data_IF_027544496229
#
_entry.id   IF_027544496229
#
_cell.length_a   1.000
_cell.length_b   1.000
_cell.length_c   1.000
_cell.angle_alpha   90.00
_cell.angle_beta   90.00
_cell.angle_gamma   90.00
#
_symmetry.space_group_name_H-M   'P 1'
#
loop_
_entity.id
_entity.type
_entity.pdbx_description
1 polymer ?
#
# COMPACT_ATOMS: atom_id res chain seq x y z
N UNK A 1 23.60 -2.62 -2.74
CA UNK A 1 21.93 -2.24 -2.73
C UNK A 1 21.18 -3.36 -2.88
N UNK A 2 21.83 -4.66 -3.89
CA UNK A 2 20.93 -5.33 -4.19
C UNK A 2 20.76 -6.25 -3.16
N UNK A 3 20.93 -6.09 -2.33
CA UNK A 3 20.87 -6.62 -0.83
C UNK A 3 19.39 -6.65 -0.40
N UNK A 4 19.02 -5.11 -0.37
CA UNK A 4 17.76 -4.29 0.36
C UNK A 4 16.72 -5.18 -0.03
N UNK A 5 16.44 -5.37 -1.79
CA UNK A 5 15.30 -6.20 -2.42
C UNK A 5 15.55 -7.13 -1.52
N UNK A 6 16.25 -8.25 -1.52
CA UNK A 6 16.48 -9.49 -1.06
C UNK A 6 16.22 -9.94 0.36
N UNK A 7 16.46 -8.35 0.94
CA UNK A 7 16.11 -8.24 2.59
C UNK A 7 14.10 -8.46 2.31
N UNK A 8 13.30 -7.24 1.86
CA UNK A 8 12.02 -7.10 1.52
C UNK A 8 11.50 -8.76 1.32
N UNK A 9 11.97 -9.66 -0.08
CA UNK A 9 11.38 -10.65 -0.21
C UNK A 9 11.51 -11.52 0.75
N UNK A 10 12.39 -11.52 1.18
CA UNK A 10 12.80 -13.17 2.48
C UNK A 10 11.38 -12.48 3.93
N UNK A 11 11.45 -11.23 4.44
CA UNK A 11 10.59 -10.76 5.34
C UNK A 11 9.10 -11.00 4.92
N UNK A 12 8.45 -10.98 3.96
CA UNK A 12 7.42 -11.27 3.06
C UNK A 12 7.69 -12.57 3.29
N UNK A 13 7.93 -13.61 2.70
CA UNK A 13 7.84 -15.09 2.47
C UNK A 13 7.82 -15.54 4.09
N UNK A 14 8.55 -15.07 5.32
CA UNK A 14 8.65 -15.84 6.33
C UNK A 14 7.06 -15.11 6.67
N UNK A 15 6.29 -14.06 6.85
CA UNK A 15 5.26 -13.24 7.33
C UNK A 15 4.29 -14.22 6.79
N UNK A 16 4.26 -14.34 5.30
CA UNK A 16 3.50 -14.77 4.61
C UNK A 16 3.29 -16.32 4.81
N UNK A 17 4.53 -17.66 4.85
CA UNK A 17 4.42 -18.51 5.56
C UNK A 17 3.38 -18.50 6.94
N UNK A 18 3.85 -18.18 7.84
CA UNK A 18 3.11 -18.04 9.23
C UNK A 18 1.75 -17.81 8.81
N UNK A 19 1.12 -16.24 8.34
CA UNK A 19 -0.43 -15.99 8.13
C UNK A 19 -0.82 -16.94 7.74
N UNK A 20 -0.39 -17.80 6.56
CA UNK A 20 -0.55 -18.82 5.99
C UNK A 20 -1.17 -20.17 6.48
N UNK A 21 0.00 -20.76 7.30
CA UNK A 21 -0.03 -21.72 8.59
C UNK A 21 -0.41 -21.70 9.93
N UNK A 22 -0.84 -20.65 10.37
CA UNK A 22 -1.25 -20.31 12.33
C UNK A 22 -2.22 -18.81 11.86
N UNK A 23 -2.07 -18.01 11.11
CA UNK A 23 -2.50 -16.50 11.23
C UNK A 23 -4.25 -16.61 11.41
N UNK A 24 -4.77 -17.55 10.37
CA UNK A 24 -5.98 -17.29 10.43
C UNK A 24 -7.02 -18.51 12.19
N UNK A 25 -5.45 -18.73 12.97
CA UNK A 25 -6.31 -19.42 14.19
C UNK A 25 -5.68 -18.25 15.51
N UNK A 26 -5.16 -17.18 14.55
CA UNK A 26 -4.96 -16.15 15.34
C UNK A 26 -5.70 -14.44 15.69
N UNK A 27 -6.55 -14.71 15.76
CA UNK A 27 -8.32 -13.70 15.74
C UNK A 27 -8.36 -12.70 17.00
N UNK A 28 -7.57 -13.02 18.07
CA UNK A 28 -7.52 -12.50 19.19
C UNK A 28 -7.21 -11.04 18.99
N UNK A 29 -8.13 -10.31 19.99
CA UNK A 29 -7.84 -9.00 19.61
C UNK A 29 -6.37 -8.35 20.88
N UNK A 30 -5.98 -7.58 20.17
CA UNK A 30 -4.30 -7.36 21.63
C UNK A 30 -4.53 -6.03 22.17
N UNK A 31 -4.46 -5.25 20.76
CA UNK A 31 -4.85 -3.67 21.84
C UNK A 31 -5.42 -2.86 20.32
N UNK A 32 -5.50 -1.57 21.10
CA UNK A 32 -5.80 -0.67 19.48
C UNK A 32 -4.29 0.08 19.82
N UNK A 33 -4.50 0.48 18.12
CA UNK A 33 -3.52 0.88 16.98
C UNK A 33 -3.27 2.67 17.76
N UNK A 34 -2.16 3.09 16.87
CA UNK A 34 -2.01 4.52 17.30
C UNK A 34 -3.26 5.44 16.57
N UNK A 35 -4.19 5.10 15.67
CA UNK A 35 -5.81 5.53 14.82
C UNK A 35 -6.40 4.68 15.97
N UNK A 36 -6.73 4.20 16.60
CA UNK A 36 -7.89 4.07 17.60
C UNK A 36 -8.14 2.41 16.72
N UNK A 37 -8.15 1.84 15.83
CA UNK A 37 -8.52 0.74 15.28
C UNK A 37 -8.17 -0.88 16.42
N UNK A 38 -8.35 -1.51 16.07
CA UNK A 38 -8.66 -2.87 16.99
C UNK A 38 -7.59 -3.72 16.45
N UNK A 39 -6.02 -3.90 16.79
CA UNK A 39 -5.11 -5.05 16.36
C UNK A 39 -5.52 -6.16 16.82
N UNK A 40 -5.80 -7.17 15.70
CA UNK A 40 -5.85 -8.32 15.93
C UNK A 40 -4.47 -9.51 15.93
N UNK A 41 -3.90 -10.69 16.95
CA UNK A 41 -2.60 -11.10 16.73
C UNK A 41 -2.11 -11.09 15.82
N UNK A 42 -2.61 -11.96 14.53
CA UNK A 42 -1.86 -12.16 13.81
C UNK A 42 -1.11 -11.08 13.14
N UNK A 43 -1.58 -9.41 13.16
CA UNK A 43 -1.04 -8.72 12.69
C UNK A 43 -0.19 -8.40 13.14
N UNK A 44 0.23 -7.95 15.10
CA UNK A 44 0.88 -8.12 15.95
C UNK A 44 2.09 -9.55 15.71
N UNK A 45 2.01 -10.13 15.50
CA UNK A 45 2.74 -11.78 15.44
C UNK A 45 3.38 -11.50 14.01
N UNK A 46 3.14 -10.70 13.03
CA UNK A 46 3.75 -10.54 11.65
C UNK A 46 4.48 -9.59 11.66
N UNK A 47 4.06 -8.30 12.12
CA UNK A 47 4.82 -7.16 12.61
C UNK A 47 6.58 -7.53 13.44
N UNK A 48 6.19 -8.28 14.41
CA UNK A 48 7.29 -8.62 15.06
C UNK A 48 7.92 -9.93 14.46
N UNK A 49 7.78 -10.78 13.40
CA UNK A 49 8.79 -11.12 12.92
C UNK A 49 9.29 -10.69 11.52
N UNK A 50 9.14 -9.07 10.88
CA UNK A 50 9.76 -8.07 10.45
C UNK A 50 10.52 -7.30 11.25
N UNK A 51 10.25 -6.78 12.45
CA UNK A 51 11.38 -6.50 13.13
C UNK A 51 12.23 -7.19 13.79
N UNK A 52 11.78 -8.40 13.85
CA UNK A 52 13.09 -9.45 14.30
C UNK A 52 14.06 -9.58 13.25
N UNK A 53 13.22 -9.99 12.12
CA UNK A 53 14.32 -10.21 10.89
C UNK A 53 15.21 -8.97 11.05
N UNK A 54 14.64 -7.90 10.53
CA UNK A 54 15.84 -6.68 10.30
C UNK A 54 16.59 -6.53 11.66
N UNK A 55 16.51 -6.59 12.56
CA UNK A 55 17.65 -6.78 13.99
C UNK A 55 18.04 -7.86 13.75
N UNK A 56 17.99 -9.25 13.35
CA UNK A 56 18.71 -10.49 12.74
C UNK A 56 19.88 -10.15 11.79
N UNK A 57 19.33 -10.14 10.73
CA UNK A 57 19.57 -10.16 9.31
C UNK A 57 20.31 -9.16 8.75
N UNK A 58 19.90 -7.82 9.39
CA UNK A 58 20.29 -6.52 8.05
C UNK A 58 20.83 -5.96 9.18
N UNK A 59 22.64 -5.50 8.39
CA UNK A 59 23.51 -5.07 9.47
C UNK A 59 23.72 -3.85 10.22
N UNK A 60 23.06 -3.30 9.21
CA UNK A 60 22.97 -1.41 9.38
C UNK A 60 21.03 -1.30 10.78
N UNK A 61 21.90 -0.24 11.08
CA UNK A 61 20.37 0.50 11.78
C UNK A 61 19.51 0.65 10.90
N UNK A 62 18.19 0.01 11.34
CA UNK A 62 17.12 0.35 10.54
C UNK A 62 16.03 1.02 11.35
N UNK A 63 15.24 2.13 11.13
CA UNK A 63 14.16 2.69 11.79
C UNK A 63 13.06 1.77 11.20
N UNK A 64 11.87 1.16 12.13
CA UNK A 64 10.65 0.67 11.58
C UNK A 64 9.08 1.46 11.90
N UNK A 65 8.87 1.86 10.80
CA UNK A 65 7.43 2.85 11.27
C UNK A 65 6.19 1.59 10.76
N UNK A 66 5.55 1.27 11.87
CA UNK A 66 4.76 0.18 11.58
C UNK A 66 3.32 0.74 12.13
N UNK A 67 1.91 -0.30 11.89
CA UNK A 67 0.77 0.54 12.14
C UNK A 67 0.64 -0.19 13.54
N UNK A 68 1.18 -0.94 14.06
CA UNK A 68 0.48 -1.73 15.07
C UNK A 68 1.76 -1.00 16.44
N UNK A 69 3.30 -0.94 16.21
CA UNK A 69 3.68 -0.71 17.51
C UNK A 69 4.46 0.61 17.22
N UNK A 70 3.84 1.81 16.01
CA UNK A 70 4.48 3.36 15.56
C UNK A 70 6.44 3.00 15.39
N UNK A 71 6.97 3.49 16.31
CA UNK A 71 8.52 3.84 15.68
C UNK A 71 9.05 2.90 16.46
N UNK A 72 9.64 1.85 15.89
CA UNK A 72 10.82 0.67 16.65
C UNK A 72 11.90 0.78 15.90
N UNK A 73 13.16 0.41 16.46
CA UNK A 73 14.70 0.64 16.18
C UNK A 73 15.01 -0.95 16.00
N UNK A 74 15.70 -1.22 15.04
CA UNK A 74 16.45 -2.54 14.98
C UNK A 74 17.53 -2.50 16.11
N UNK A 75 18.58 -1.83 15.84
CA UNK A 75 19.71 -1.85 16.81
C UNK A 75 19.71 0.07 16.77
N UNK A 76 20.48 -0.09 17.99
CA UNK A 76 21.12 1.25 18.60
C UNK A 76 21.93 1.83 17.36
N UNK A 77 21.96 3.42 17.43
CA UNK A 77 23.26 3.92 16.32
C UNK A 77 21.81 4.74 15.23
N UNK A 78 22.50 5.66 14.51
CA UNK A 78 21.59 6.62 13.39
C UNK A 78 21.36 5.05 12.14
N UNK A 79 19.91 5.59 11.92
CA UNK A 79 19.46 4.48 11.05
C UNK A 79 19.85 4.74 9.57
N UNK A 80 20.29 3.64 8.97
CA UNK A 80 21.03 4.08 7.51
C UNK A 80 19.29 3.64 6.63
N UNK A 81 18.43 2.87 7.02
CA UNK A 81 17.28 2.72 6.45
C UNK A 81 16.05 3.37 7.62
N UNK A 82 15.01 3.54 6.80
CA UNK A 82 13.80 3.58 7.49
C UNK A 82 12.83 2.85 6.24
N UNK A 83 12.09 1.28 7.03
CA UNK A 83 11.61 0.90 6.98
C UNK A 83 9.86 0.97 7.10
N UNK A 84 8.47 1.56 6.19
CA UNK A 84 7.45 1.48 6.40
C UNK A 84 6.57 0.35 6.36
N UNK A 85 5.92 0.01 7.19
CA UNK A 85 5.18 -1.42 7.06
C UNK A 85 3.92 -1.60 7.61
N UNK A 86 2.98 -2.35 6.33
CA UNK A 86 1.96 -2.74 7.16
C UNK A 86 1.61 -4.20 7.04
N UNK A 87 1.98 -4.77 7.99
CA UNK A 87 2.23 -6.44 7.96
C UNK A 87 0.58 -7.10 7.05
N UNK A 88 -0.24 -6.42 7.30
CA UNK A 88 -1.43 -7.28 7.03
C UNK A 88 -2.40 -6.38 6.48
N UNK A 89 -2.00 -5.53 5.22
CA UNK A 89 -3.33 -4.70 4.37
C UNK A 89 -4.34 -5.38 4.12
N UNK A 90 -5.52 -5.13 4.81
CA UNK A 90 -6.64 -5.67 4.37
C UNK A 90 -6.79 -6.70 5.25
N UNK A 91 -6.47 -6.53 6.86
CA UNK A 91 -7.11 -7.43 8.33
C UNK A 91 -8.09 -8.29 8.13
N UNK A 92 -9.18 -6.70 8.24
CA UNK A 92 -10.40 -7.64 8.07
C UNK A 92 -11.03 -8.77 6.56
N UNK A 93 -10.10 -8.73 5.20
CA UNK A 93 -10.17 -9.54 4.54
C UNK A 93 -9.90 -10.70 5.26
N UNK A 94 -8.10 -10.41 5.95
CA UNK A 94 -7.78 -11.52 5.84
C UNK A 94 -8.67 -12.98 7.32
N UNK A 95 -8.83 -11.65 8.41
CA UNK A 95 -9.62 -12.38 9.14
C UNK A 95 -10.76 -13.40 8.90
N UNK A 96 -11.28 -13.07 7.54
CA UNK A 96 -13.01 -13.79 7.36
C UNK A 96 -12.36 -14.73 6.16
N UNK A 97 -11.17 -14.95 5.97
CA UNK A 97 -10.60 -16.02 5.16
C UNK A 97 -10.64 -15.11 3.47
N UNK A 98 -10.89 -14.20 3.63
CA UNK A 98 -11.08 -13.80 1.73
C UNK A 98 -9.68 -13.31 1.42
N UNK A 99 -9.25 -13.59 0.41
CA UNK A 99 -8.04 -13.57 -0.80
C UNK A 99 -7.11 -12.27 -0.92
N UNK A 100 -8.06 -10.83 -0.31
CA UNK A 100 -7.89 -9.78 -0.93
C UNK A 100 -6.67 -9.17 0.27
N UNK A 101 -5.71 -9.75 0.55
CA UNK A 101 -4.98 -9.43 1.89
C UNK A 101 -3.73 -9.05 1.11
N UNK A 102 -2.20 -8.44 1.77
CA UNK A 102 -1.56 -8.67 1.33
C UNK A 102 -0.33 -7.87 2.92
N UNK A 103 0.88 -7.79 2.05
CA UNK A 103 1.85 -7.15 3.27
C UNK A 103 2.71 -6.05 2.00
N UNK A 104 2.86 -5.05 2.72
CA UNK A 104 3.55 -3.74 1.86
C UNK A 104 4.40 -3.85 2.83
N UNK A 105 5.93 -3.30 2.31
CA UNK A 105 6.86 -2.69 2.88
C UNK A 105 8.05 -1.61 1.83
N UNK A 106 7.45 -0.20 2.32
CA UNK A 106 8.26 0.62 1.68
C UNK A 106 9.79 0.88 2.38
N UNK A 107 10.65 0.92 1.50
CA UNK A 107 12.12 1.25 2.28
C UNK A 107 12.91 2.67 1.61
N UNK A 108 12.75 3.73 3.04
CA UNK A 108 13.26 5.37 2.86
C UNK A 108 14.91 5.14 3.16
N UNK A 109 15.56 5.68 2.43
CA UNK A 109 17.27 5.89 3.09
C UNK A 109 17.01 6.81 4.19
N UNK A 110 18.05 6.67 5.22
CA UNK A 110 18.49 7.30 6.83
C UNK A 110 16.56 7.10 7.96
N UNK A 111 16.83 8.36 8.62
CA UNK A 111 15.44 8.74 9.54
C UNK A 111 15.60 9.40 9.66
N UNK A 112 15.72 10.54 8.60
CA UNK A 112 15.31 12.09 8.32
C UNK A 112 13.81 12.11 7.69
N UNK A 113 13.63 13.22 7.32
CA UNK A 113 11.84 13.24 6.88
C UNK A 113 11.89 12.85 5.60
N UNK A 114 11.28 12.37 5.05
CA UNK A 114 10.71 11.50 3.79
C UNK A 114 9.75 11.71 3.00
N UNK A 115 9.38 11.71 1.48
CA UNK A 115 8.62 11.77 0.91
C UNK A 115 7.99 10.17 0.05
N UNK A 116 6.79 10.38 -0.50
CA UNK A 116 6.92 9.38 -1.43
C UNK A 116 8.02 9.17 -2.20
N UNK A 117 7.97 10.27 -2.29
CA UNK A 117 9.47 10.12 -3.91
C UNK A 117 10.77 9.92 -3.40
N UNK A 118 11.12 9.78 -1.87
CA UNK A 118 12.35 9.04 -1.11
C UNK A 118 11.97 7.94 -1.30
N UNK A 119 10.96 7.36 -0.86
CA UNK A 119 11.66 5.45 -1.42
C UNK A 119 11.81 5.09 -2.45
N UNK A 120 12.87 4.44 -2.10
CA UNK A 120 13.80 3.32 -3.15
C UNK A 120 13.52 2.16 -3.01
N UNK A 121 12.80 1.78 -2.54
CA UNK A 121 12.02 -0.10 -2.32
C UNK A 121 10.64 0.04 -2.28
N UNK A 122 10.21 -1.17 -2.99
CA UNK A 122 8.47 -1.22 -2.77
C UNK A 122 8.52 -2.09 -3.16
N UNK A 123 7.52 -3.18 -1.43
CA UNK A 123 7.26 -4.74 -2.01
C UNK A 123 5.81 -4.80 -1.79
N UNK A 124 4.87 -5.01 -2.70
CA UNK A 124 3.11 -5.28 -1.73
C UNK A 124 3.66 -6.80 -2.35
N UNK A 125 3.40 -7.80 -1.46
CA UNK A 125 2.97 -9.25 -1.61
C UNK A 125 1.79 -9.86 -1.48
N UNK A 126 1.18 -9.91 -2.05
CA UNK A 126 -0.20 -11.43 -2.00
C UNK A 126 -0.28 -12.38 -0.64
N UNK A 127 -0.80 -12.08 0.27
CA UNK A 127 -0.62 -13.32 0.91
C UNK A 127 -0.98 -13.98 0.15
N UNK A 128 -2.18 -14.74 0.00
CA UNK A 128 -2.95 -16.03 -0.56
C UNK A 128 -2.21 -16.47 -1.61
N UNK A 129 -1.91 -15.99 -2.80
CA UNK A 129 -1.59 -15.99 -4.00
C UNK A 129 0.05 -16.09 -4.20
N UNK A 130 0.38 -15.44 -3.30
CA UNK A 130 2.32 -15.63 -3.13
C UNK A 130 2.74 -14.26 -4.27
N UNK A 131 1.71 -13.77 -5.12
CA UNK A 131 2.22 -13.16 -6.28
C UNK A 131 2.99 -11.37 -5.65
N UNK A 132 4.53 -11.20 -6.04
CA UNK A 132 5.13 -10.11 -5.47
C UNK A 132 5.08 -8.85 -6.33
N UNK A 133 4.89 -7.68 -5.95
CA UNK A 133 4.94 -6.52 -6.91
C UNK A 133 5.70 -5.84 -6.06
N UNK A 134 6.80 -5.82 -6.69
CA UNK A 134 8.47 -4.72 -6.33
C UNK A 134 8.78 -3.72 -7.55
N UNK A 135 9.01 -2.99 -6.70
CA UNK A 135 9.88 -1.70 -7.45
C UNK A 135 11.48 -1.43 -7.22
N UNK A 136 12.38 -1.18 -7.67
CA UNK A 136 13.61 0.28 -7.43
C UNK A 136 13.06 1.19 -8.24
N UNK A 137 13.69 2.29 -6.88
CA UNK A 137 13.69 3.38 -7.83
C UNK A 137 14.18 4.07 -8.79
N UNK A 138 14.02 3.90 -10.30
CA UNK A 138 14.57 4.27 -11.47
C UNK A 138 15.07 2.70 -12.08
N UNK A 139 14.55 1.60 -11.59
CA UNK A 139 14.36 0.41 -12.11
C UNK A 139 13.13 -0.45 -13.10
N UNK A 140 12.03 0.49 -12.70
CA UNK A 140 10.86 -0.35 -13.38
C UNK A 140 9.97 -0.83 -12.33
N UNK A 141 8.83 -1.24 -12.78
CA UNK A 141 8.20 -2.21 -11.32
C UNK A 141 8.45 -3.70 -12.55
N UNK A 142 7.84 -4.81 -11.09
CA UNK A 142 7.64 -6.05 -11.23
C UNK A 142 6.68 -6.35 -10.62
N UNK A 143 6.49 -7.78 -11.54
CA UNK A 143 4.95 -8.64 -10.85
C UNK A 143 5.85 -9.99 -11.27
N UNK A 144 6.09 -10.74 -9.76
CA UNK A 144 6.32 -12.25 -10.06
C UNK A 144 7.87 -12.50 -10.49
N UNK A 145 8.46 -11.30 -11.07
CA UNK A 145 9.62 -11.05 -11.40
C UNK A 145 9.88 -10.57 -12.95
N UNK A 146 8.80 -10.82 -13.95
CA UNK A 146 8.50 -10.06 -15.17
C UNK A 146 8.07 -8.63 -15.23
N UNK A 147 8.09 -7.66 -16.07
CA UNK A 147 8.50 -6.28 -15.66
C UNK A 147 6.57 -6.23 -15.53
N UNK A 148 5.84 -5.13 -14.88
CA UNK A 148 4.70 -5.27 -14.59
C UNK A 148 4.22 -3.84 -15.70
N UNK A 149 3.15 -4.03 -16.13
CA UNK A 149 2.68 -3.86 -17.30
C UNK A 149 1.31 -3.19 -17.29
N UNK A 150 1.15 -1.85 -16.57
CA UNK A 150 -0.15 -1.12 -16.48
C UNK A 150 -1.23 -1.20 -17.41
N UNK A 151 -2.04 -0.76 -17.68
CA UNK A 151 -3.25 -0.83 -18.55
C UNK A 151 -3.00 1.03 -19.65
N UNK A 152 -3.41 0.74 -21.12
CA UNK A 152 -3.35 1.60 -21.69
C UNK A 152 -5.09 2.12 -22.31
N UNK A 153 -5.60 2.36 -20.93
CA UNK A 153 -7.03 2.65 -20.88
C UNK A 153 -7.39 4.03 -20.75
N UNK A 154 -7.60 5.06 -21.32
CA UNK A 154 -7.77 6.71 -21.40
C UNK A 154 -9.63 7.57 -21.21
N UNK A 155 -10.22 6.51 -21.26
CA UNK A 155 -11.42 6.60 -21.15
C UNK A 155 -12.13 6.03 -20.11
N UNK A 156 -12.88 7.04 -19.04
CA UNK A 156 -13.90 6.74 -18.18
C UNK A 156 -14.48 5.28 -18.38
N UNK A 157 -15.53 5.47 -19.80
CA UNK A 157 -16.55 4.58 -20.37
C UNK A 157 -16.23 3.20 -20.38
N UNK A 158 -14.43 2.87 -20.25
CA UNK A 158 -13.67 1.94 -21.00
C UNK A 158 -13.24 1.24 -19.57
N UNK A 159 -12.95 2.02 -18.20
CA UNK A 159 -11.93 2.07 -17.10
C UNK A 159 -12.67 1.24 -16.14
N UNK A 160 -12.29 0.09 -15.33
CA UNK A 160 -12.33 -0.90 -14.46
C UNK A 160 -11.66 0.33 -13.24
N UNK A 161 -12.68 0.40 -12.46
CA UNK A 161 -12.25 1.34 -11.01
C UNK A 161 -12.05 1.12 -10.15
N UNK A 162 -11.10 0.69 -8.65
CA UNK A 162 -11.62 0.26 -7.73
C UNK A 162 -11.20 1.68 -6.39
N UNK A 163 -12.89 1.26 -6.03
CA UNK A 163 -13.12 2.96 -5.33
C UNK A 163 -13.60 2.37 -3.88
N UNK A 164 -12.47 3.31 -2.92
CA UNK A 164 -12.75 3.07 -1.41
C UNK A 164 -13.61 4.48 -1.12
N UNK A 165 -14.75 5.06 -0.18
CA UNK A 165 -15.38 5.77 0.27
C UNK A 165 -16.14 5.57 1.81
N UNK A 166 -16.21 6.30 2.05
CA UNK A 166 -17.64 6.00 3.67
C UNK A 166 -18.51 6.02 3.30
N UNK A 167 -19.04 5.11 2.91
CA UNK A 167 -20.77 4.71 2.95
C UNK A 167 -21.38 6.22 3.53
N UNK A 168 -21.40 6.51 4.75
CA UNK A 168 -22.03 7.32 5.95
C UNK A 168 -21.72 8.98 5.30
N UNK A 169 -20.58 9.08 4.78
CA UNK A 169 -20.05 10.21 4.31
C UNK A 169 -21.26 10.73 3.06
N UNK A 170 -22.22 11.81 3.25
CA UNK A 170 -23.45 11.97 2.09
C UNK A 170 -22.46 13.02 0.71
N UNK A 171 -21.50 13.87 1.04
CA UNK A 171 -20.49 14.48 0.19
C UNK A 171 -19.64 13.54 -0.46
N UNK A 172 -18.95 12.15 0.08
CA UNK A 172 -18.30 11.08 -0.62
C UNK A 172 -19.18 10.60 -1.54
N UNK A 173 -20.24 9.81 -1.16
CA UNK A 173 -21.30 9.56 -1.90
C UNK A 173 -21.77 9.99 -2.97
N UNK A 174 -21.85 11.16 -2.69
CA UNK A 174 -22.32 12.17 -4.14
C UNK A 174 -21.02 12.37 -5.57
N UNK A 175 -20.16 12.82 -4.51
CA UNK A 175 -18.49 12.58 -5.46
C UNK A 175 -19.01 11.43 -6.28
N UNK A 176 -18.39 10.12 -5.66
CA UNK A 176 -18.44 8.74 -6.42
C UNK A 176 -19.29 8.31 -6.94
N UNK A 177 -20.73 8.93 -6.80
CA UNK A 177 -21.87 8.27 -7.72
C UNK A 177 -21.74 8.91 -9.36
N UNK A 178 -21.00 9.85 -9.21
CA UNK A 178 -21.03 10.62 -10.63
C UNK A 178 -19.70 9.56 -11.65
N UNK A 179 -18.50 9.41 -10.83
CA UNK A 179 -17.85 8.60 -11.25
C UNK A 179 -18.42 6.86 -11.77
N UNK A 180 -18.89 6.60 -10.55
CA UNK A 180 -19.38 5.57 -10.90
C UNK A 180 -20.86 5.36 -11.96
N UNK A 181 -21.48 6.15 -12.53
CA UNK A 181 -22.14 6.32 -13.66
C UNK A 181 -21.07 6.45 -14.84
N UNK A 182 -20.11 7.14 -14.94
CA UNK A 182 -19.25 7.31 -16.09
C UNK A 182 -18.12 6.44 -16.46
N UNK A 183 -18.23 5.07 -15.54
CA UNK A 183 -17.22 3.93 -15.89
C UNK A 183 -18.06 2.67 -15.93
N UNK A 184 -16.65 1.84 -16.96
CA UNK A 184 -17.28 0.67 -17.05
C UNK A 184 -17.58 -0.23 -16.14
N UNK A 185 -16.83 -0.37 -14.76
CA UNK A 185 -17.21 -1.47 -13.93
C UNK A 185 -16.39 -0.83 -13.15
N UNK A 186 -16.89 -1.34 -11.66
CA UNK A 186 -16.40 -0.87 -10.19
C UNK A 186 -15.85 -1.80 -9.23
N UNK A 187 -14.79 -1.39 -8.60
CA UNK A 187 -14.11 -3.10 -7.57
C UNK A 187 -14.17 -2.15 -6.40
N UNK A 188 -14.23 -2.86 -5.20
CA UNK A 188 -13.58 -2.68 -3.77
C UNK A 188 -13.24 -3.98 -3.06
N UNK A 189 -11.97 -3.78 -2.83
CA UNK A 189 -11.22 -4.79 -2.35
C UNK A 189 -10.86 -4.83 -0.87
N UNK A 190 -10.80 -3.49 -0.63
CA UNK A 190 -10.57 -2.56 0.84
C UNK A 190 -9.16 -3.31 1.44
N UNK A 191 -8.47 -3.08 0.39
CA UNK A 191 -6.79 -3.15 1.01
C UNK A 191 -6.49 -2.41 -0.31
N UNK A 192 -6.00 -0.71 0.14
CA UNK A 192 -5.22 0.05 -0.45
C UNK A 192 -4.13 -0.27 -1.31
N UNK A 193 -3.35 -1.45 -0.71
CA UNK A 193 -1.85 -1.60 -1.39
C UNK A 193 -2.12 -2.41 -2.28
N UNK A 194 -3.07 -3.50 -2.24
CA UNK A 194 -3.49 -4.35 -3.14
C UNK A 194 -3.91 -3.92 -4.45
N UNK A 195 -4.74 -2.93 -3.87
CA UNK A 195 -5.98 -2.34 -5.23
C UNK A 195 -4.77 -1.24 -6.00
N UNK A 196 -3.87 -0.56 -5.38
CA UNK A 196 -2.87 -0.07 -5.69
C UNK A 196 -1.94 -0.72 -7.07
N UNK A 197 -1.43 -1.67 -6.59
CA UNK A 197 -0.56 -2.80 -7.13
C UNK A 197 -1.34 -3.29 -8.37
N UNK A 198 -2.55 -3.48 -8.16
CA UNK A 198 -3.56 -4.00 -9.01
C UNK A 198 -3.65 -2.87 -10.44
N UNK A 199 -3.49 -1.42 -10.02
CA UNK A 199 -3.48 -0.21 -11.39
C UNK A 199 -2.11 -1.03 -12.06
N UNK A 200 -0.77 -0.70 -11.31
CA UNK A 200 0.26 -1.05 -12.15
C UNK A 200 0.57 -2.10 -12.39
N UNK A 201 -0.14 -3.09 -12.79
CA UNK A 201 0.13 -4.43 -13.63
C UNK A 201 -1.32 -4.94 -14.23
N UNK A 202 -2.26 -3.54 -14.36
CA UNK A 202 -3.10 -3.49 -15.47
C UNK A 202 -4.28 -4.62 -14.62
N UNK A 203 -5.07 -4.95 -13.87
CA UNK A 203 -5.99 -5.53 -12.87
C UNK A 203 -6.69 -4.56 -12.35
N UNK A 204 -6.62 -3.35 -12.31
CA UNK A 204 -7.44 -1.93 -12.41
C UNK A 204 -7.21 -0.70 -13.28
N UNK A 205 -7.88 -0.07 -14.36
CA UNK A 205 -7.37 1.07 -14.91
C UNK A 205 -6.92 1.98 -13.92
N UNK A 206 -7.68 2.34 -12.74
CA UNK A 206 -7.75 3.36 -11.86
C UNK A 206 -7.79 3.23 -10.23
N UNK A 207 -7.26 3.43 -9.44
CA UNK A 207 -7.98 3.43 -7.97
C UNK A 207 -8.35 4.94 -7.44
N UNK A 208 -9.57 5.11 -6.78
CA UNK A 208 -9.81 6.29 -6.21
C UNK A 208 -10.30 6.18 -4.37
N UNK A 209 -9.55 6.94 -3.76
CA UNK A 209 -9.89 6.77 -2.58
C UNK A 209 -10.07 8.26 -1.90
N UNK A 210 -11.17 8.49 -1.74
CA UNK A 210 -11.35 9.58 -1.21
C UNK A 210 -11.44 10.25 0.61
N UNK A 211 -11.74 9.57 1.32
CA UNK A 211 -11.72 9.25 2.60
C UNK A 211 -10.90 10.07 3.50
N UNK A 212 -9.62 10.32 2.73
CA UNK A 212 -8.40 11.35 3.31
C UNK A 212 -7.79 10.74 4.55
N UNK A 213 -8.16 9.09 4.87
CA UNK A 213 -7.45 8.23 5.75
C UNK A 213 -6.31 7.38 5.59
N UNK A 214 -6.25 6.90 4.29
CA UNK A 214 -4.93 6.15 3.94
C UNK A 214 -3.63 6.94 5.15
N UNK A 215 -3.31 5.91 5.44
CA UNK A 215 -1.47 6.13 6.11
C UNK A 215 -0.52 6.16 5.37
N UNK A 216 0.71 6.02 5.51
CA UNK A 216 2.37 6.24 4.55
C UNK A 216 2.06 4.32 4.34
N UNK A 217 1.96 3.77 5.51
CA UNK A 217 2.43 2.17 5.51
C UNK A 217 1.16 1.19 4.38
N UNK A 218 -0.05 1.89 3.91
CA UNK A 218 -0.53 1.54 2.99
C UNK A 218 -0.99 1.81 1.91
N UNK A 219 0.01 2.42 1.23
CA UNK A 219 0.41 3.31 -0.12
C UNK A 219 1.83 3.79 -0.32
N UNK A 220 2.80 3.81 0.61
CA UNK A 220 3.93 3.95 0.10
C UNK A 220 4.67 3.34 -0.41
N UNK A 221 4.64 1.83 -0.18
CA UNK A 221 5.14 0.74 -0.98
C UNK A 221 4.68 0.68 -2.69
N UNK A 222 3.20 0.66 -2.73
CA UNK A 222 2.38 0.61 -3.87
C UNK A 222 2.67 1.90 -4.83
N UNK A 223 3.05 2.66 -3.76
CA UNK A 223 3.63 4.29 -5.07
C UNK A 223 4.58 4.49 -5.49
N UNK A 224 5.24 4.11 -5.01
CA UNK A 224 6.98 3.37 -5.94
C UNK A 224 6.31 2.69 -6.98
N UNK A 225 5.44 1.06 -6.67
CA UNK A 225 5.15 0.19 -7.62
C UNK A 225 4.81 1.13 -8.80
N UNK A 226 3.29 2.10 -8.43
CA UNK A 226 2.90 2.66 -9.56
C UNK A 226 3.59 3.17 -10.54
N UNK A 227 4.61 4.14 -9.73
CA UNK A 227 5.61 5.24 -10.92
C UNK A 227 6.46 4.43 -11.47
N UNK A 228 6.95 3.68 -10.71
CA UNK A 228 7.79 2.77 -11.82
C UNK A 228 7.22 1.86 -12.75
N UNK A 229 6.00 1.37 -12.47
CA UNK A 229 5.13 1.14 -13.82
C UNK A 229 4.81 1.83 -15.37
N UNK A 230 4.91 3.11 -14.43
CA UNK A 230 4.45 4.37 -15.28
C UNK A 230 3.08 4.55 -15.11
N UNK A 231 2.23 4.61 -14.39
CA UNK A 231 1.44 5.12 -13.58
C UNK A 231 1.05 6.45 -12.97
N UNK A 232 -0.05 6.83 -12.81
CA UNK A 232 -0.24 8.35 -12.16
C UNK A 232 -0.61 8.22 -10.64
N UNK A 233 0.10 8.72 -9.74
CA UNK A 233 -0.73 8.53 -8.41
C UNK A 233 -0.71 10.10 -7.80
N UNK A 234 -1.69 10.83 -7.39
CA UNK A 234 -1.68 12.06 -6.33
C UNK A 234 -3.01 12.11 -5.58
N UNK A 235 -2.73 13.11 -4.70
CA UNK A 235 -4.30 13.38 -4.28
C UNK A 235 -5.65 13.04 -4.94
N UNK A 236 -6.54 13.73 -4.34
CA UNK A 236 -7.95 14.08 -5.21
C UNK A 236 -8.08 15.09 -5.73
N UNK A 237 -6.94 16.07 -5.11
CA UNK A 237 -6.91 17.52 -5.87
C UNK A 237 -5.88 17.32 -7.61
N UNK A 238 -5.36 16.38 -7.46
CA UNK A 238 -3.96 16.31 -8.45
C UNK A 238 -2.45 16.80 -8.23
N UNK A 239 -2.44 17.00 -6.72
CA UNK A 239 -1.71 17.35 -6.28
C UNK A 239 -0.73 16.23 -5.59
N UNK A 240 0.50 16.66 -5.31
CA UNK A 240 1.82 15.29 -5.07
C UNK A 240 1.32 15.52 -3.46
N UNK A 241 1.37 13.60 -3.41
CA UNK A 241 1.26 13.49 -2.06
C UNK A 241 2.87 14.28 -1.06
N UNK A 242 1.63 14.57 -0.10
CA UNK A 242 2.52 14.96 1.21
C UNK A 242 3.84 14.01 1.70
N UNK A 243 4.87 15.01 2.14
CA UNK A 243 5.49 14.57 2.48
C UNK A 243 5.18 13.95 4.16
N UNK A 244 6.05 12.79 4.74
CA UNK A 244 5.39 11.93 5.89
C UNK A 244 5.78 12.69 7.19
N UNK A 245 4.82 13.39 7.85
CA UNK A 245 5.26 13.87 9.02
C UNK A 245 4.82 13.02 10.63
N UNK A 246 3.86 12.43 10.12
CA UNK A 246 3.19 10.70 11.04
C UNK A 246 2.82 9.79 10.56
N UNK A 247 2.62 8.50 11.13
CA UNK A 247 2.13 7.21 10.44
C UNK A 247 0.53 7.60 10.73
N UNK A 248 0.08 8.64 11.73
CA UNK A 248 -1.38 8.99 11.61
C UNK A 248 -1.86 10.08 10.55
N UNK A 249 -1.15 10.29 9.75
CA UNK A 249 -1.47 11.59 9.15
C UNK A 249 -2.23 11.01 7.33
N UNK A 250 -3.66 11.07 7.39
CA UNK A 250 -4.19 10.54 6.70
C UNK A 250 -4.58 11.49 4.85
N UNK A 251 -4.37 10.77 4.04
CA UNK A 251 -4.54 11.08 2.82
C UNK A 251 -5.45 10.48 1.68
N UNK A 252 -6.54 11.03 0.69
CA UNK A 252 -7.16 10.59 -0.27
C UNK A 252 -5.68 10.64 -1.63
N UNK A 253 -5.78 9.48 -2.16
CA UNK A 253 -5.36 8.88 -3.30
C UNK A 253 -6.19 8.32 -4.47
N UNK A 254 -5.71 9.07 -5.90
CA UNK A 254 -5.94 9.06 -7.02
C UNK A 254 -5.23 8.26 -7.90
N UNK A 255 -5.03 7.13 -7.96
CA UNK A 255 -4.17 6.70 -8.95
C UNK A 255 -4.83 6.41 -10.78
N UNK A 256 -3.68 5.99 -11.37
CA UNK A 256 -4.75 5.38 -12.86
C UNK A 256 -3.52 5.34 -13.96
N UNK A 257 -3.38 4.39 -14.83
CA UNK A 257 -2.70 3.66 -15.65
C UNK A 257 -2.20 4.87 -16.91
N UNK A 258 -3.03 6.02 -17.01
CA UNK A 258 -2.53 6.89 -17.70
C UNK A 258 -2.63 8.06 -17.87
N UNK A 259 -2.13 9.28 -17.89
CA UNK A 259 -2.26 10.69 -17.47
C UNK A 259 -3.94 11.12 -17.68
N UNK A 260 -4.23 10.58 -18.78
CA UNK A 260 -5.50 11.12 -19.99
C UNK A 260 -6.65 10.57 -18.99
N UNK A 261 -6.86 8.89 -18.38
CA UNK A 261 -7.50 8.78 -17.21
C UNK A 261 -7.54 9.79 -15.65
N UNK A 262 -6.52 9.30 -15.37
CA UNK A 262 -6.10 9.94 -14.48
C UNK A 262 -6.83 11.52 -14.11
N UNK A 263 -6.77 12.54 -15.50
CA UNK A 263 -7.41 13.56 -15.32
C UNK A 263 -8.57 13.30 -15.51
N UNK A 264 -9.16 12.55 -16.32
CA UNK A 264 -10.54 12.57 -16.47
C UNK A 264 -11.34 11.67 -15.15
N UNK A 265 -11.12 11.11 -14.14
CA UNK A 265 -11.02 10.84 -12.84
C UNK A 265 -10.92 11.73 -11.98
N UNK A 266 -10.21 12.81 -12.09
CA UNK A 266 -9.84 13.71 -10.92
C UNK A 266 -11.11 15.01 -11.60
N UNK A 267 -11.64 15.08 -12.75
CA UNK A 267 -12.77 15.99 -13.22
C UNK A 267 -14.30 15.79 -12.91
N UNK A 268 -13.93 13.83 -12.84
CA UNK A 268 -15.39 13.14 -12.24
C UNK A 268 -15.71 13.61 -10.70
N UNK A 269 -14.57 13.77 -10.11
CA UNK A 269 -14.74 13.85 -8.44
C UNK A 269 -14.88 15.62 -8.25
N UNK A 270 -14.27 16.55 -9.06
CA UNK A 270 -14.01 17.77 -9.01
C UNK A 270 -15.31 18.32 -8.63
N UNK A 271 -16.84 17.91 -9.83
CA UNK A 271 -17.77 18.62 -9.90
C UNK A 271 -18.51 18.88 -8.94
N UNK A 272 -19.49 19.52 -8.14
CA UNK A 272 -20.47 19.43 -7.26
C UNK A 272 -21.63 19.19 -7.67
#
# INVERSE_FOLDING_TARGET
MTDMRKHLQAMFADVRQFLLTEGLTKLGIVQDNARGDVTKEFDYLAEARIIDYCTREIAEPVRILTEERGEVRSKSGRAAWTLIVDPVDGSENFARGNEFSCVSLALAPGEGVFGPDDIRFGLVGRIFTGTVFEAEKGKGARKSGQPARPSTVTELSQAIVAIDFNFKDKNAVARIHRLLASIKDARRYASAAYELVGVAAGGADAYVDVRDTLSPENYLAAYLIVREAGGIITDRFGQPLAPIRSMTQGQSIVAACTPALHAAVLEALAKD
#
